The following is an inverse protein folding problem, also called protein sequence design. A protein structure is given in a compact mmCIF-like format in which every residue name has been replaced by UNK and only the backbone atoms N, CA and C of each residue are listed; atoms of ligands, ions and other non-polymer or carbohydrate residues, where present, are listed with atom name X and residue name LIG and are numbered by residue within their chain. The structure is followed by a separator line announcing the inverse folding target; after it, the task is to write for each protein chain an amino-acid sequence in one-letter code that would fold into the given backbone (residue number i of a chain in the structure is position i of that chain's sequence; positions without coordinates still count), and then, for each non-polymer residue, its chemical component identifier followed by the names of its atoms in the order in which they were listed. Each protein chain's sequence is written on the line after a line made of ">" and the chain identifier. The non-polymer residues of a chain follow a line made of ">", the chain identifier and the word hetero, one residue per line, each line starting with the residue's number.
data_IF_239409081012
#
_entry.id   IF_239409081012
#
_cell.length_a   1.000
_cell.length_b   1.000
_cell.length_c   1.000
_cell.angle_alpha   90.00
_cell.angle_beta   90.00
_cell.angle_gamma   90.00
#
_symmetry.space_group_name_H-M   'P 1'
#
loop_
_entity.id
_entity.type
_entity.pdbx_description
1 polymer ?
#
# COMPACT_ATOMS: atom_id res chain seq x y z
N UNK A 1 -13.52 35.08 19.27
CA UNK A 1 -12.27 34.47 18.68
C UNK A 1 -10.72 34.00 19.25
N UNK A 2 -10.77 32.78 18.85
CA UNK A 2 -10.43 32.05 17.62
C UNK A 2 -10.66 30.51 18.07
N UNK A 3 -11.74 30.31 16.68
CA UNK A 3 -11.69 28.46 16.53
C UNK A 3 -9.91 28.20 16.32
N UNK A 4 -9.00 27.44 17.12
CA UNK A 4 -8.50 26.33 16.81
C UNK A 4 -8.47 25.27 16.87
N UNK A 5 -9.73 24.50 16.03
CA UNK A 5 -9.54 23.16 15.50
C UNK A 5 -8.62 22.42 15.56
N UNK A 6 -8.18 21.76 16.22
CA UNK A 6 -7.33 20.90 16.65
C UNK A 6 -7.66 19.38 16.93
N UNK A 7 -8.59 19.06 15.99
CA UNK A 7 -9.38 17.46 16.03
C UNK A 7 -8.36 16.65 16.24
N UNK A 8 -7.96 16.31 17.18
CA UNK A 8 -7.16 14.80 17.36
C UNK A 8 -8.28 13.30 16.37
N UNK A 9 -8.12 13.60 15.54
CA UNK A 9 -8.87 12.64 14.38
C UNK A 9 -8.09 11.28 15.19
N UNK A 10 -9.49 10.46 16.21
CA UNK A 10 -9.03 9.35 16.81
C UNK A 10 -8.24 8.14 15.17
N UNK A 11 -7.19 8.40 15.35
CA UNK A 11 -6.85 7.10 14.29
C UNK A 11 -7.63 5.69 15.42
N UNK A 12 -8.72 5.63 15.81
CA UNK A 12 -9.44 4.69 16.61
C UNK A 12 -10.11 3.97 15.53
N UNK A 13 -10.01 3.77 14.37
CA UNK A 13 -10.66 2.44 13.78
C UNK A 13 -9.55 2.00 12.29
N UNK A 14 -8.44 1.65 12.93
CA UNK A 14 -7.87 0.98 11.64
C UNK A 14 -8.36 -0.90 11.97
N UNK A 15 -9.31 -0.97 10.67
CA UNK A 15 -9.85 -2.18 10.32
C UNK A 15 -8.30 -2.69 10.44
N UNK A 16 -8.96 -3.58 11.28
CA UNK A 16 -7.62 -5.22 11.74
C UNK A 16 -8.22 -5.88 10.28
N UNK A 17 -7.38 -5.36 9.11
CA UNK A 17 -7.68 -6.63 7.98
C UNK A 17 -6.20 -7.24 8.65
N UNK A 18 -6.36 -8.40 8.58
CA UNK A 18 -5.23 -9.62 8.65
C UNK A 18 -5.33 -9.67 7.83
N UNK A 19 -4.04 -8.98 7.00
CA UNK A 19 -3.32 -9.36 5.85
C UNK A 19 -2.32 -10.50 6.38
N UNK A 20 -2.68 -11.92 6.45
CA UNK A 20 -2.18 -12.70 6.42
C UNK A 20 -0.90 -13.07 5.84
N UNK A 21 -0.87 -12.46 4.17
CA UNK A 21 -0.24 -12.72 3.45
C UNK A 21 -0.23 -11.25 2.67
N UNK A 22 0.95 -10.31 3.25
CA UNK A 22 1.44 -8.85 2.57
C UNK A 22 1.84 -8.93 0.72
N UNK A 23 2.48 -10.41 0.27
CA UNK A 23 2.23 -10.50 -1.18
C UNK A 23 0.73 -10.57 -1.90
N UNK A 24 0.16 -11.53 -1.08
CA UNK A 24 -1.24 -11.70 -1.91
C UNK A 24 -1.95 -10.71 -1.89
N UNK A 25 -2.07 -9.67 -1.07
CA UNK A 25 -2.59 -8.30 -1.45
C UNK A 25 -2.25 -7.35 -2.08
N UNK A 26 -0.46 -7.42 -2.32
CA UNK A 26 0.00 -6.85 -3.30
C UNK A 26 -0.28 -6.77 -4.94
N UNK A 27 -0.37 -8.33 -4.80
CA UNK A 27 -1.13 -9.08 -5.51
C UNK A 27 -2.59 -8.60 -6.35
N UNK A 28 -3.16 -8.90 -4.97
CA UNK A 28 -5.03 -8.18 -5.42
C UNK A 28 -4.84 -6.93 -5.98
N UNK A 29 -4.11 -6.22 -5.11
CA UNK A 29 -4.10 -4.07 -5.27
C UNK A 29 -3.34 -4.01 -6.84
N UNK A 30 -2.85 -4.83 -7.57
CA UNK A 30 -1.92 -5.14 -8.57
C UNK A 30 -2.78 -5.69 -9.43
N UNK A 31 -4.05 -6.09 -9.49
CA UNK A 31 -5.17 -6.82 -10.10
C UNK A 31 -6.28 -5.60 -9.94
N UNK A 32 -6.22 -4.85 -9.30
CA UNK A 32 -7.64 -3.68 -9.27
C UNK A 32 -6.77 -2.89 -9.85
N UNK A 33 -5.50 -2.20 -10.20
CA UNK A 33 -5.17 -1.25 -10.39
C UNK A 33 -5.22 -1.34 -11.96
N UNK A 34 -4.43 -2.73 -12.18
CA UNK A 34 -4.58 -3.08 -13.88
C UNK A 34 -6.11 -2.73 -14.72
N UNK A 35 -7.04 -3.18 -13.59
CA UNK A 35 -8.66 -2.87 -14.34
C UNK A 35 -9.02 -1.46 -14.04
N UNK A 36 -8.16 -0.32 -13.69
CA UNK A 36 -8.48 1.21 -13.68
C UNK A 36 -9.81 1.07 -12.45
N UNK A 37 -9.79 -0.08 -11.63
CA UNK A 37 -11.03 0.26 -10.58
C UNK A 37 -11.09 1.05 -9.71
N UNK A 38 -12.25 1.90 -9.47
CA UNK A 38 -11.52 2.70 -8.19
C UNK A 38 -11.55 2.04 -6.89
N UNK A 39 -12.03 0.68 -6.60
CA UNK A 39 -11.95 0.29 -5.60
C UNK A 39 -10.39 0.25 -5.49
N UNK A 40 -9.11 0.02 -6.08
CA UNK A 40 -7.72 0.00 -5.69
C UNK A 40 -7.63 1.45 -4.87
N UNK A 41 -7.94 2.11 -4.54
CA UNK A 41 -7.42 3.32 -3.96
C UNK A 41 -8.15 2.88 -2.53
N UNK A 42 -9.44 2.47 -2.61
CA UNK A 42 -9.69 2.26 -1.50
C UNK A 42 -9.64 1.14 -0.30
N UNK A 43 -9.33 0.25 -1.37
CA UNK A 43 -8.47 -1.02 -1.00
C UNK A 43 -6.98 -0.35 0.02
N UNK A 44 -5.84 0.36 -0.96
CA UNK A 44 -4.88 0.76 -1.05
C UNK A 44 -4.94 1.60 0.88
N UNK A 45 -5.99 2.58 0.91
CA UNK A 45 -6.33 3.35 2.26
C UNK A 45 -6.25 2.77 3.34
N UNK A 46 -7.62 1.67 3.01
CA UNK A 46 -8.04 0.73 4.24
C UNK A 46 -6.84 -0.34 4.40
N UNK A 47 -5.91 -0.28 3.70
CA UNK A 47 -4.50 -0.77 4.15
C UNK A 47 -3.51 -0.15 4.63
N UNK A 48 -3.49 1.20 4.80
CA UNK A 48 -2.45 2.37 4.42
C UNK A 48 -1.19 2.22 5.62
N UNK A 49 -1.97 2.07 6.78
CA UNK A 49 -1.26 1.75 8.00
C UNK A 49 -0.10 0.18 7.97
N UNK A 50 -1.10 -0.80 7.79
CA UNK A 50 -0.37 -1.96 7.71
C UNK A 50 0.87 -2.18 6.75
N UNK A 51 0.58 -1.44 5.36
CA UNK A 51 1.50 -1.07 4.34
C UNK A 51 2.36 -0.40 4.54
N UNK A 52 2.06 0.77 5.39
CA UNK A 52 3.59 1.58 5.97
C UNK A 52 4.78 0.95 6.86
N UNK A 53 3.69 -0.07 7.75
CA UNK A 53 4.74 -1.07 8.69
C UNK A 53 5.40 -1.92 7.12
N UNK A 54 5.06 -2.62 6.55
CA UNK A 54 5.25 -3.76 5.80
C UNK A 54 6.40 -3.09 4.73
N UNK A 55 6.19 -2.16 4.36
CA UNK A 55 6.77 -1.60 3.07
C UNK A 55 8.04 -0.71 3.39
N UNK A 56 8.99 -0.59 2.88
CA UNK A 56 10.04 0.71 3.11
C UNK A 56 9.41 2.07 3.02
N UNK A 57 9.75 3.06 3.60
CA UNK A 57 9.20 3.99 3.56
C UNK A 57 9.17 4.73 1.98
N UNK A 58 10.23 4.72 1.99
CA UNK A 58 10.32 5.26 0.30
C UNK A 58 9.27 4.44 -0.60
N UNK A 59 9.11 3.28 -0.52
CA UNK A 59 8.12 2.35 -1.41
C UNK A 59 6.80 2.82 -1.24
N UNK A 60 6.47 2.98 -0.38
CA UNK A 60 5.32 3.34 0.28
C UNK A 60 4.53 4.47 -0.06
N UNK A 61 5.47 5.74 0.24
CA UNK A 61 5.35 6.97 -0.40
C UNK A 61 4.98 6.90 -1.56
N UNK A 62 5.82 6.15 -2.52
CA UNK A 62 6.04 6.37 -3.92
C UNK A 62 4.27 5.79 -4.54
N UNK A 63 4.29 4.56 -3.48
CA UNK A 63 2.78 4.11 -4.21
C UNK A 63 1.48 5.04 -4.08
N UNK A 64 1.92 5.70 -3.00
CA UNK A 64 0.65 6.42 -2.18
C UNK A 64 0.52 7.74 -3.53
N UNK A 65 1.46 8.38 -3.68
CA UNK A 65 1.68 9.12 -4.35
C UNK A 65 1.13 8.88 -5.80
N UNK A 66 1.13 7.89 -6.42
CA UNK A 66 0.84 7.44 -7.83
C UNK A 66 -0.53 6.93 -7.68
N UNK A 67 -0.91 5.94 -6.33
CA UNK A 67 -2.52 5.84 -6.28
C UNK A 67 -3.35 7.03 -5.83
N UNK A 68 -3.29 7.90 -5.40
CA UNK A 68 -3.70 9.62 -5.32
C UNK A 68 -3.34 9.80 -6.04
N UNK A 69 -2.85 10.14 -7.16
CA UNK A 69 -2.64 10.96 -8.34
C UNK A 69 -3.86 10.08 -9.43
N UNK A 70 -4.24 9.23 -9.04
CA UNK A 70 -5.01 8.34 -10.15
C UNK A 70 -4.02 7.93 -11.15
N UNK A 71 -2.93 7.84 -11.12
CA UNK A 71 -2.08 7.25 -12.01
C UNK A 71 -1.68 5.71 -11.84
N UNK A 72 -3.16 4.97 -12.38
CA UNK A 72 -2.90 3.53 -12.13
C UNK A 72 -2.27 2.64 -13.30
N UNK A 73 -1.51 3.50 -13.99
CA UNK A 73 -0.63 2.69 -14.81
C UNK A 73 0.76 2.34 -14.35
N UNK A 74 1.22 3.99 -13.87
CA UNK A 74 2.53 3.78 -12.78
C UNK A 74 2.56 3.13 -11.62
N UNK A 75 1.69 3.38 -10.99
CA UNK A 75 0.83 2.29 -9.63
C UNK A 75 0.99 1.43 -9.81
N UNK A 76 0.76 0.71 -11.39
CA UNK A 76 0.70 -0.87 -11.71
C UNK A 76 2.15 -1.21 -11.63
N UNK A 77 2.86 -0.65 -12.71
CA UNK A 77 3.99 -0.80 -12.91
C UNK A 77 5.01 -0.79 -11.74
N UNK A 78 4.81 0.54 -10.86
CA UNK A 78 5.66 0.36 -9.81
C UNK A 78 5.65 -0.74 -8.77
N UNK A 79 3.99 -1.34 -8.49
CA UNK A 79 4.07 -2.27 -7.78
C UNK A 79 4.20 -3.56 -8.76
N UNK A 80 4.41 -4.37 -9.35
CA UNK A 80 4.66 -5.53 -10.24
C UNK A 80 6.59 -5.00 -9.67
N UNK A 81 7.21 -3.74 -10.08
CA UNK A 81 8.66 -3.93 -9.73
C UNK A 81 9.12 -3.86 -8.28
N UNK A 82 8.24 -3.48 -7.46
CA UNK A 82 7.72 -4.08 -5.97
C UNK A 82 7.93 -5.47 -5.85
N UNK A 83 6.75 -6.36 -5.90
CA UNK A 83 6.33 -7.73 -5.42
C UNK A 83 7.47 -8.37 -6.52
N UNK A 84 8.60 -8.33 -7.48
CA UNK A 84 9.64 -8.93 -7.73
C UNK A 84 10.94 -8.55 -6.95
N UNK A 85 10.82 -7.16 -6.54
CA UNK A 85 11.74 -7.36 -5.34
C UNK A 85 11.60 -7.82 -4.02
N UNK A 86 10.32 -8.31 -3.62
CA UNK A 86 9.89 -8.75 -2.58
C UNK A 86 10.75 -10.41 -2.55
N UNK A 87 9.75 -10.99 -3.33
CA UNK A 87 10.51 -12.50 -4.12
C UNK A 87 11.66 -12.77 -4.57
N UNK A 88 12.82 -11.49 -4.93
CA UNK A 88 14.47 -11.97 -4.38
C UNK A 88 14.73 -11.88 -3.41
N UNK A 89 14.14 -11.19 -2.24
CA UNK A 89 14.65 -10.78 -1.23
C UNK A 89 14.36 -12.37 -0.32
N UNK A 90 13.16 -12.74 -0.09
CA UNK A 90 12.93 -14.26 0.05
C UNK A 90 13.67 -15.34 -0.55
N UNK A 91 14.30 -15.24 -1.95
CA UNK A 91 14.53 -16.39 -2.28
C UNK A 91 16.55 -16.08 -1.89
N UNK A 92 16.53 -15.06 -1.33
CA UNK A 92 18.25 -14.88 -0.75
C UNK A 92 18.77 -15.57 0.13
N UNK A 93 17.88 -16.01 1.66
CA UNK A 93 18.57 -16.76 2.01
C UNK A 93 18.75 -18.39 2.20
N UNK A 94 19.69 -18.44 1.53
CA UNK A 94 20.90 -19.54 1.43
C UNK A 94 21.50 -19.06 2.52
N UNK A 95 21.25 -19.14 3.72
CA UNK A 95 22.28 -19.11 4.37
C UNK A 95 23.10 -20.58 4.48
N UNK A 96 24.02 -20.28 4.73
CA UNK A 96 25.49 -21.49 4.87
C UNK A 96 25.03 -22.88 4.36
#
# INVERSE_FOLDING_TARGET
>A
TQLDNMLCIEDEEENKIELGDMHAFLLQLLALLRDSDADAKALFQACSAKLKQSLAERDYLELDKKISSYNFNEATTYLQALTLRMDRDEGGMKHV
#
